data_IF_783968673745
#
_entry.id   IF_783968673745
#
_cell.length_a   1.000
_cell.length_b   1.000
_cell.length_c   1.000
_cell.angle_alpha   90.00
_cell.angle_beta   90.00
_cell.angle_gamma   90.00
#
_symmetry.space_group_name_H-M   'P 1'
#
loop_
_entity.id
_entity.type
_entity.pdbx_description
1 polymer ?
#
# COMPACT_ATOMS: atom_id res chain seq x y z
N UNK A 1 1.69 -0.87 28.26
CA UNK A 1 0.29 -1.06 29.17
C UNK A 1 -0.91 -0.16 28.30
N UNK A 2 -1.31 -0.94 27.49
CA UNK A 2 -2.49 -0.61 26.26
C UNK A 2 -1.82 -0.01 25.14
N UNK A 3 -1.84 -1.07 24.08
CA UNK A 3 -1.07 -0.69 22.54
C UNK A 3 -2.33 -0.39 21.64
N UNK A 4 -3.86 -0.91 22.50
CA UNK A 4 -4.88 -1.48 21.42
C UNK A 4 -6.10 0.00 21.65
N UNK A 5 -5.87 0.70 20.73
CA UNK A 5 -7.70 1.16 20.49
C UNK A 5 -8.25 0.58 19.66
N UNK A 6 -9.57 -0.02 20.58
CA UNK A 6 -10.40 -0.26 19.97
C UNK A 6 -12.07 0.04 20.03
N UNK A 7 -12.48 0.09 18.69
CA UNK A 7 -13.74 0.90 18.44
C UNK A 7 -14.56 -0.31 18.72
N UNK A 8 -15.94 0.20 18.99
CA UNK A 8 -16.89 -0.81 19.46
C UNK A 8 -17.72 -0.46 18.31
N UNK A 9 -18.39 -0.87 17.42
CA UNK A 9 -19.52 -1.25 16.53
C UNK A 9 -20.27 -2.11 16.71
N UNK A 10 -21.52 -1.76 17.22
CA UNK A 10 -22.79 -3.02 17.57
C UNK A 10 -23.45 -3.31 16.20
N UNK A 11 -23.29 -4.51 15.85
CA UNK A 11 -24.11 -4.66 14.81
C UNK A 11 -25.26 -5.25 15.11
N UNK A 12 -26.20 -4.71 14.63
CA UNK A 12 -27.92 -5.03 15.25
C UNK A 12 -28.82 -6.19 14.36
N UNK A 13 -27.69 -6.68 13.47
CA UNK A 13 -28.55 -7.29 12.62
C UNK A 13 -27.85 -8.81 12.61
N UNK A 14 -26.64 -8.64 13.50
CA UNK A 14 -26.24 -9.77 13.42
C UNK A 14 -26.04 -10.25 15.31
N UNK A 15 -26.42 -9.29 16.18
CA UNK A 15 -26.08 -9.26 17.56
C UNK A 15 -24.91 -9.38 18.07
N UNK A 16 -24.20 -8.98 16.98
CA UNK A 16 -22.33 -9.36 17.36
C UNK A 16 -21.59 -8.17 17.63
N UNK A 17 -20.94 -7.98 18.61
CA UNK A 17 -19.93 -6.95 18.94
C UNK A 17 -18.68 -6.76 17.62
N UNK A 18 -18.64 -6.35 16.95
CA UNK A 18 -17.52 -6.11 16.24
C UNK A 18 -16.53 -5.18 16.81
N UNK A 19 -15.34 -6.17 16.52
CA UNK A 19 -14.09 -5.44 17.37
C UNK A 19 -13.12 -4.89 16.11
N UNK A 20 -13.51 -3.73 16.06
CA UNK A 20 -12.46 -3.03 14.57
C UNK A 20 -11.08 -2.97 15.69
N UNK A 21 -10.05 -3.13 15.61
CA UNK A 21 -8.64 -3.13 16.37
C UNK A 21 -8.65 -1.82 15.22
N UNK A 22 -8.27 -0.50 16.08
CA UNK A 22 -8.40 0.67 14.74
C UNK A 22 -6.65 1.14 15.56
N UNK A 23 -6.19 0.61 16.20
CA UNK A 23 -4.77 0.94 16.57
C UNK A 23 -3.82 0.74 15.22
N UNK A 24 -3.71 1.79 14.47
CA UNK A 24 -2.96 1.58 12.83
C UNK A 24 -1.38 2.11 13.45
N UNK A 25 -0.57 1.54 12.88
CA UNK A 25 1.09 2.15 12.90
C UNK A 25 1.05 2.21 11.17
N UNK A 26 -0.14 1.93 10.25
CA UNK A 26 0.06 1.54 9.42
C UNK A 26 0.22 3.15 8.53
N UNK A 27 0.19 4.45 9.67
CA UNK A 27 0.44 5.67 8.89
C UNK A 27 2.01 6.16 9.65
N UNK A 28 2.57 5.47 10.27
CA UNK A 28 3.91 5.09 10.80
C UNK A 28 4.63 5.15 9.41
N UNK A 29 4.61 4.10 8.33
CA UNK A 29 5.11 3.80 7.26
C UNK A 29 4.74 4.50 6.14
N UNK A 30 3.87 4.89 6.12
CA UNK A 30 3.64 6.19 5.02
C UNK A 30 3.89 7.35 5.12
N UNK A 31 4.44 7.69 6.20
CA UNK A 31 5.40 8.96 6.70
C UNK A 31 6.41 9.01 6.54
N UNK A 32 6.69 7.48 6.76
CA UNK A 32 8.64 7.32 6.14
C UNK A 32 9.05 7.25 4.73
N UNK A 33 7.14 6.40 3.94
CA UNK A 33 7.59 6.96 2.14
C UNK A 33 7.55 7.73 2.27
N UNK A 34 6.82 9.12 2.91
CA UNK A 34 7.02 10.50 1.91
C UNK A 34 8.26 10.76 2.18
N UNK A 35 9.25 10.79 3.37
CA UNK A 35 10.39 10.99 3.94
C UNK A 35 11.12 10.88 2.80
N UNK A 36 10.88 9.55 1.93
CA UNK A 36 11.90 8.92 0.92
C UNK A 36 11.66 9.84 -0.13
N UNK A 37 10.22 10.10 -0.79
CA UNK A 37 9.80 10.32 -2.14
C UNK A 37 9.92 11.90 -1.80
N UNK A 38 9.47 12.65 -1.02
CA UNK A 38 9.71 14.22 -1.08
C UNK A 38 11.32 14.89 -1.02
N UNK A 39 12.01 15.33 -1.35
CA UNK A 39 13.36 16.30 -1.57
C UNK A 39 13.13 17.51 -1.50
N UNK A 40 11.97 18.11 -1.63
CA UNK A 40 11.80 19.72 -2.58
C UNK A 40 11.72 20.16 -1.06
N UNK A 41 11.84 21.78 -1.13
CA UNK A 41 11.67 23.02 -0.76
C UNK A 41 10.46 23.00 -0.02
N UNK A 42 9.44 22.95 -1.04
CA UNK A 42 7.75 22.60 -0.83
C UNK A 42 7.35 21.80 -1.68
N UNK A 43 7.22 20.62 -1.53
CA UNK A 43 6.95 19.59 -2.00
C UNK A 43 4.77 19.28 -2.77
N UNK A 44 4.95 19.07 -3.82
CA UNK A 44 3.41 19.19 -3.88
C UNK A 44 2.94 17.92 -4.54
N UNK A 45 2.22 16.90 -3.50
CA UNK A 45 1.60 15.94 -3.33
C UNK A 45 0.33 15.63 -4.69
N UNK A 46 0.36 15.07 -5.84
CA UNK A 46 -0.91 14.63 -6.89
C UNK A 46 -1.44 13.86 -6.22
N UNK A 47 -3.45 13.47 -5.84
CA UNK A 47 -3.50 11.86 -5.63
C UNK A 47 -4.68 11.73 -5.96
N UNK A 48 -4.76 10.46 -6.64
CA UNK A 48 -5.75 10.10 -7.62
C UNK A 48 -7.23 10.24 -7.22
N UNK A 49 -8.34 10.44 -7.64
CA UNK A 49 -9.35 9.86 -7.47
C UNK A 49 -10.30 9.86 -8.83
N UNK A 50 -11.06 9.03 -8.85
CA UNK A 50 -12.02 8.34 -9.40
C UNK A 50 -12.17 6.97 -9.79
N UNK A 51 -11.32 6.24 -9.21
CA UNK A 51 -11.06 4.74 -9.48
C UNK A 51 -11.63 3.99 -8.13
N UNK A 52 -12.54 4.81 -6.96
CA UNK A 52 -12.91 4.16 -6.11
C UNK A 52 -11.66 4.06 -4.83
N UNK A 53 -10.89 4.87 -5.05
CA UNK A 53 -9.67 5.19 -4.07
C UNK A 53 -10.01 5.34 -2.66
N UNK A 54 -9.42 4.79 -1.73
CA UNK A 54 -9.55 5.05 -0.38
C UNK A 54 -9.43 6.45 -0.18
N UNK A 55 -10.52 7.02 1.19
CA UNK A 55 -10.11 8.74 1.34
C UNK A 55 -8.77 8.31 2.33
N UNK A 56 -8.53 9.03 2.13
CA UNK A 56 -7.33 9.48 3.59
C UNK A 56 -7.32 10.10 4.81
N UNK A 57 -6.57 9.10 5.41
CA UNK A 57 -7.07 9.47 7.32
C UNK A 57 -6.99 10.80 6.97
N UNK A 58 -7.91 11.40 8.29
CA UNK A 58 -7.45 12.84 8.88
C UNK A 58 -5.43 13.19 8.97
N UNK A 59 -5.33 12.16 9.76
CA UNK A 59 -4.33 12.08 10.41
C UNK A 59 -3.25 11.93 9.11
N UNK A 60 -3.55 11.32 8.19
CA UNK A 60 -2.29 11.28 7.29
C UNK A 60 -2.13 12.41 6.38
N UNK A 61 -3.44 13.45 6.24
CA UNK A 61 -3.29 14.56 5.69
C UNK A 61 -2.49 15.54 6.83
N UNK A 62 -2.60 15.51 8.37
CA UNK A 62 -2.19 16.11 9.26
C UNK A 62 -0.89 15.95 9.08
N UNK A 63 -0.24 14.40 8.77
CA UNK A 63 1.56 14.65 8.67
C UNK A 63 1.76 15.41 7.67
N UNK A 64 1.10 15.43 6.47
CA UNK A 64 1.65 16.00 5.18
C UNK A 64 1.84 17.51 5.63
N UNK A 65 0.63 18.10 6.49
CA UNK A 65 0.64 19.44 6.89
C UNK A 65 2.06 19.81 7.38
N UNK A 66 2.14 18.97 8.48
CA UNK A 66 3.29 19.10 9.19
C UNK A 66 5.01 18.64 8.60
N UNK A 67 4.58 18.52 7.48
CA UNK A 67 5.93 18.30 6.81
C UNK A 67 5.97 19.51 5.42
N UNK A 68 4.99 20.24 5.73
CA UNK A 68 5.09 21.32 5.09
C UNK A 68 4.88 21.15 3.26
N UNK A 69 3.98 20.00 3.51
CA UNK A 69 3.56 19.60 1.87
C UNK A 69 2.49 19.62 1.19
N UNK A 70 2.38 20.29 0.53
CA UNK A 70 1.14 20.84 -0.32
C UNK A 70 0.25 19.60 -0.98
N UNK A 71 -1.10 19.54 -0.74
CA UNK A 71 -1.26 18.08 -2.18
C UNK A 71 -2.72 18.91 -2.72
N UNK A 72 -3.20 18.35 -3.84
CA UNK A 72 -4.09 17.96 -4.69
C UNK A 72 -4.51 16.83 -5.05
N UNK A 73 -6.46 16.61 -5.05
CA UNK A 73 -7.07 15.81 -5.36
C UNK A 73 -7.23 15.89 -6.96
N UNK A 74 -6.73 15.03 -7.87
CA UNK A 74 -7.09 15.17 -9.16
C UNK A 74 -7.55 14.15 -10.06
N UNK A 75 -8.62 14.33 -11.00
CA UNK A 75 -8.77 13.06 -11.47
C UNK A 75 -7.98 13.20 -12.79
N UNK A 76 -7.60 11.53 -13.12
CA UNK A 76 -6.51 12.24 -14.18
C UNK A 76 -7.15 12.42 -15.53
N UNK A 77 -8.29 11.93 -15.98
CA UNK A 77 -8.71 11.97 -16.58
C UNK A 77 -9.17 13.73 -17.20
N UNK A 78 -9.14 14.07 -16.06
CA UNK A 78 -9.14 15.72 -16.67
C UNK A 78 -7.63 16.80 -16.94
N UNK A 79 -6.62 15.63 -17.15
CA UNK A 79 -5.20 16.54 -17.02
C UNK A 79 -5.03 15.86 -18.47
N UNK A 80 -4.01 16.43 -19.34
CA UNK A 80 -3.24 15.65 -19.97
C UNK A 80 -2.26 15.34 -19.93
N UNK A 81 -2.03 15.73 -19.04
CA UNK A 81 -0.56 14.56 -18.39
C UNK A 81 -0.34 15.09 -16.88
N UNK A 82 0.36 14.82 -15.86
CA UNK A 82 0.67 14.90 -14.50
C UNK A 82 1.37 15.69 -14.41
N UNK A 83 1.02 16.99 -13.94
CA UNK A 83 2.17 18.13 -13.61
C UNK A 83 3.49 18.19 -13.41
N UNK A 84 4.44 18.73 -14.02
CA UNK A 84 5.84 18.71 -14.00
C UNK A 84 6.17 19.12 -12.13
N UNK A 85 5.33 19.94 -11.82
CA UNK A 85 5.47 20.94 -10.31
C UNK A 85 5.08 19.26 -9.27
N UNK A 86 4.32 18.09 -9.34
CA UNK A 86 4.43 16.85 -8.89
C UNK A 86 5.86 16.42 -8.19
N UNK A 87 5.78 16.46 -6.69
CA UNK A 87 7.21 15.55 -6.17
C UNK A 87 6.70 14.32 -5.79
N UNK A 88 5.33 14.00 -6.15
CA UNK A 88 4.60 12.43 -6.17
C UNK A 88 3.61 12.44 -6.67
N UNK A 89 3.04 11.08 -7.38
CA UNK A 89 1.49 10.80 -7.57
C UNK A 89 1.42 9.59 -6.56
N UNK A 90 0.18 9.75 -5.64
CA UNK A 90 -0.46 8.85 -4.57
C UNK A 90 -1.49 8.54 -5.18
N UNK A 91 -1.50 7.02 -5.47
CA UNK A 91 -2.54 6.07 -5.93
C UNK A 91 -2.76 5.07 -4.37
N UNK A 92 -4.29 5.85 -3.55
CA UNK A 92 -4.13 4.99 -2.36
C UNK A 92 -5.65 4.15 -2.80
N UNK A 93 -5.25 2.78 -2.85
CA UNK A 93 -6.04 1.70 -3.12
C UNK A 93 -7.32 1.67 -3.82
N UNK A 94 -6.77 1.91 -5.57
CA UNK A 94 -7.73 2.00 -6.47
C UNK A 94 -8.47 0.60 -6.90
N UNK A 95 -9.79 0.51 -6.85
CA UNK A 95 -10.45 -0.79 -6.80
C UNK A 95 -11.38 -0.80 -7.88
N UNK A 96 -11.43 0.21 -8.97
CA UNK A 96 -12.00 -0.33 -10.45
C UNK A 96 -10.76 0.07 -10.88
N UNK A 97 -10.37 -0.30 -12.26
CA UNK A 97 -8.70 -0.26 -12.97
C UNK A 97 -9.07 0.84 -13.67
N UNK A 98 -8.01 1.62 -13.98
CA UNK A 98 -7.87 2.96 -14.73
C UNK A 98 -8.06 2.68 -16.44
N UNK A 99 -8.04 3.64 -16.78
CA UNK A 99 -8.30 3.58 -18.39
C UNK A 99 -6.82 3.77 -18.74
N UNK A 100 -7.01 3.28 -20.47
CA UNK A 100 -5.50 3.06 -20.87
C UNK A 100 -4.87 4.26 -20.95
N UNK A 101 -5.72 5.51 -21.09
CA UNK A 101 -5.32 6.78 -20.93
C UNK A 101 -4.84 7.64 -19.68
N UNK A 102 -5.18 7.06 -18.58
CA UNK A 102 -4.47 7.32 -17.56
C UNK A 102 -3.16 6.59 -17.10
N UNK A 103 -3.83 5.25 -17.49
CA UNK A 103 -1.81 4.26 -17.13
C UNK A 103 -1.20 4.75 -18.18
N UNK A 104 -1.50 5.47 -19.42
CA UNK A 104 -0.26 6.13 -20.25
C UNK A 104 0.33 7.36 -19.79
N UNK A 105 -0.48 8.00 -19.30
CA UNK A 105 0.07 9.47 -18.29
C UNK A 105 1.10 9.20 -17.22
N UNK A 106 0.49 7.70 -16.27
CA UNK A 106 1.49 7.30 -14.86
C UNK A 106 2.70 7.19 -15.39
N UNK A 107 2.73 5.92 -16.64
CA UNK A 107 3.87 5.25 -17.49
C UNK A 107 5.15 6.57 -17.70
N UNK A 108 4.56 7.48 -18.55
CA UNK A 108 5.12 8.44 -19.36
C UNK A 108 5.46 9.64 -17.77
N UNK A 109 4.74 9.59 -17.06
CA UNK A 109 5.13 10.31 -15.82
C UNK A 109 6.47 9.70 -14.76
N UNK A 110 6.15 8.35 -14.80
CA UNK A 110 7.43 7.57 -14.48
C UNK A 110 8.72 7.48 -14.92
N UNK A 111 8.66 6.91 -16.54
CA UNK A 111 9.57 7.67 -17.69
C UNK A 111 10.17 8.48 -17.54
N UNK A 112 9.94 9.92 -17.08
CA UNK A 112 10.43 11.40 -16.82
C UNK A 112 11.14 11.34 -15.56
N UNK A 113 11.12 10.34 -14.29
CA UNK A 113 12.04 10.42 -13.67
C UNK A 113 10.28 10.71 -12.81
N UNK A 114 9.53 10.63 -12.62
CA UNK A 114 8.46 11.17 -11.79
C UNK A 114 8.55 10.10 -10.52
N UNK A 115 8.00 10.50 -9.88
CA UNK A 115 7.90 9.27 -8.41
C UNK A 115 6.38 9.28 -8.19
N UNK A 116 5.97 7.71 -7.87
CA UNK A 116 4.55 7.27 -7.85
C UNK A 116 4.89 6.62 -6.15
N UNK A 117 3.28 6.54 -5.09
CA UNK A 117 3.42 5.66 -3.85
C UNK A 117 1.87 5.15 -4.43
N UNK A 118 2.12 3.89 -4.36
CA UNK A 118 1.16 3.16 -5.03
C UNK A 118 0.48 2.30 -3.92
N UNK A 119 -0.83 2.24 -3.19
CA UNK A 119 -0.96 1.58 -2.21
C UNK A 119 -2.17 0.32 -3.19
N UNK A 120 -2.08 -0.94 -2.75
CA UNK A 120 -3.05 -1.91 -3.56
C UNK A 120 -4.16 -1.69 -2.99
N UNK A 121 -5.02 -1.39 -3.71
CA UNK A 121 -6.54 -2.30 -2.79
C UNK A 121 -7.48 -3.73 -3.51
N UNK A 122 -7.10 -4.09 -2.41
CA UNK A 122 -7.96 -5.58 -2.50
C UNK A 122 -9.41 -5.62 -3.42
N UNK A 123 -9.45 -5.88 -4.66
CA UNK A 123 -11.16 -5.98 -5.79
C UNK A 123 -10.96 -7.85 -5.92
N UNK A 124 -12.14 -7.81 -6.26
CA UNK A 124 -12.51 -9.16 -6.89
C UNK A 124 -12.41 -8.78 -8.70
N UNK A 125 -12.49 -7.58 -8.96
CA UNK A 125 -12.23 -6.77 -10.05
C UNK A 125 -11.04 -6.71 -10.73
N UNK A 126 -10.55 -7.46 -12.00
CA UNK A 126 -9.90 -7.49 -13.24
C UNK A 126 -9.29 -5.58 -13.23
N UNK A 127 -7.77 -5.32 -13.02
CA UNK A 127 -7.15 -3.77 -12.99
C UNK A 127 -6.12 -4.23 -13.67
N UNK A 128 -6.33 -4.47 -15.37
CA UNK A 128 -4.66 -4.68 -16.29
C UNK A 128 -4.18 -3.32 -16.15
N UNK A 129 -4.67 -2.54 -16.11
CA UNK A 129 -4.15 -1.02 -16.81
C UNK A 129 -3.34 -0.60 -15.14
N UNK A 130 -3.84 -1.25 -13.77
CA UNK A 130 -2.92 -0.91 -12.65
C UNK A 130 -1.73 -1.63 -12.90
N UNK A 131 -2.60 -3.12 -12.96
CA UNK A 131 -1.41 -4.71 -13.26
C UNK A 131 0.23 -3.68 -14.39
N UNK A 132 -0.30 -2.94 -15.51
CA UNK A 132 0.49 -2.51 -16.32
C UNK A 132 1.22 -1.48 -15.54
N UNK A 133 1.00 -0.88 -15.18
CA UNK A 133 1.95 0.43 -14.12
C UNK A 133 2.96 -0.23 -13.34
N UNK A 134 2.61 -1.33 -12.33
CA UNK A 134 3.20 -2.22 -11.23
C UNK A 134 3.99 -2.83 -12.61
N UNK A 135 3.65 -3.39 -13.61
CA UNK A 135 4.73 -4.06 -14.39
C UNK A 135 6.01 -3.18 -15.14
N UNK A 136 5.76 -2.51 -15.26
CA UNK A 136 6.11 -1.10 -15.66
C UNK A 136 7.39 -1.47 -14.73
N UNK A 137 7.69 -1.19 -13.44
CA UNK A 137 8.28 -1.70 -12.43
C UNK A 137 8.89 -3.00 -11.96
N UNK A 138 8.62 -3.93 -12.72
CA UNK A 138 8.81 -5.25 -13.12
C UNK A 138 7.55 -6.00 -11.60
N UNK A 139 6.80 -5.27 -11.13
CA UNK A 139 6.39 -5.47 -9.44
C UNK A 139 4.98 -6.53 -10.19
N UNK A 140 4.16 -7.07 -9.73
CA UNK A 140 3.47 -7.66 -9.85
C UNK A 140 1.91 -8.03 -8.68
N UNK A 141 1.11 -8.02 -8.61
CA UNK A 141 0.27 -8.28 -7.75
C UNK A 141 -0.08 -9.67 -7.35
N UNK A 142 0.00 -10.08 -6.15
CA UNK A 142 0.07 -11.76 -5.72
C UNK A 142 -1.66 -11.57 -5.63
N UNK A 143 -2.46 -12.36 -6.62
CA UNK A 143 -4.04 -12.51 -6.92
C UNK A 143 -4.31 -13.48 -5.83
N UNK A 144 -5.31 -12.28 -5.19
CA UNK A 144 -5.48 -12.55 -3.43
C UNK A 144 -5.01 -12.26 -2.45
N UNK A 145 -5.72 -12.73 -1.06
CA UNK A 145 -5.12 -12.40 0.26
C UNK A 145 -4.15 -12.97 0.81
N UNK A 146 -3.42 -12.63 0.85
CA UNK A 146 -2.24 -12.76 2.01
C UNK A 146 -2.41 -14.01 3.04
N UNK A 147 -2.21 -14.79 3.14
CA UNK A 147 -2.29 -16.13 4.41
C UNK A 147 -1.01 -16.69 4.81
N UNK A 148 -0.77 -16.25 5.72
CA UNK A 148 0.65 -16.46 6.73
C UNK A 148 0.80 -18.10 7.00
N UNK A 149 1.49 -18.51 7.12
CA UNK A 149 1.95 -20.11 7.57
C UNK A 149 2.30 -20.17 8.34
N UNK A 150 3.85 -19.40 8.62
CA UNK A 150 4.71 -19.18 10.17
C UNK A 150 3.51 -18.74 11.03
N UNK A 151 3.18 -19.04 12.32
CA UNK A 151 2.98 -18.91 13.02
C UNK A 151 3.85 -17.81 13.95
N UNK A 152 4.81 -17.10 13.49
CA UNK A 152 5.18 -15.91 14.17
C UNK A 152 4.63 -14.67 13.23
N UNK A 153 4.75 -14.98 12.00
CA UNK A 153 4.14 -14.24 11.07
C UNK A 153 2.36 -13.96 11.16
N UNK A 154 1.87 -14.43 12.14
CA UNK A 154 0.85 -13.91 12.21
C UNK A 154 0.00 -13.56 13.98
N UNK A 155 -1.39 -12.96 13.94
CA UNK A 155 -2.04 -12.73 15.27
C UNK A 155 -3.14 -13.70 14.91
N UNK A 156 -3.32 -14.89 15.78
CA UNK A 156 -5.26 -15.88 16.26
C UNK A 156 -5.37 -16.05 14.57
N UNK A 157 -5.37 -15.54 13.04
CA UNK A 157 -5.56 -15.91 12.00
C UNK A 157 -4.91 -15.70 11.10
N UNK A 158 -4.39 -16.72 10.32
CA UNK A 158 -3.49 -16.25 9.33
C UNK A 158 -3.96 -15.04 8.48
N UNK A 159 -5.20 -14.34 8.30
CA UNK A 159 -4.94 -13.30 7.53
C UNK A 159 -4.74 -12.10 7.90
N UNK A 160 -4.11 -11.99 9.39
CA UNK A 160 -3.86 -10.90 10.05
C UNK A 160 -2.17 -10.98 10.11
N UNK A 161 -1.33 -10.62 9.52
CA UNK A 161 -0.03 -10.34 9.07
C UNK A 161 0.56 -9.35 10.05
N UNK A 162 1.61 -10.11 10.60
CA UNK A 162 2.73 -9.64 11.38
C UNK A 162 3.96 -9.74 10.13
N UNK A 163 4.35 -8.34 9.28
CA UNK A 163 5.20 -8.87 8.02
C UNK A 163 6.77 -8.67 9.31
N UNK A 164 7.50 -8.90 9.03
CA UNK A 164 8.72 -9.26 8.79
C UNK A 164 9.79 -8.21 8.36
N UNK A 165 10.09 -6.83 9.28
CA UNK A 165 10.56 -5.64 9.21
C UNK A 165 11.84 -5.70 8.76
N UNK A 166 12.59 -5.15 7.39
CA UNK A 166 13.59 -4.85 7.75
C UNK A 166 14.34 -3.85 7.86
N UNK A 167 15.44 -4.12 8.87
CA UNK A 167 16.36 -3.18 9.36
C UNK A 167 16.89 -2.06 8.45
N UNK A 168 16.42 -0.65 8.32
CA UNK A 168 16.93 0.59 7.74
C UNK A 168 16.66 1.51 8.22
N UNK A 169 17.59 2.78 7.87
CA UNK A 169 17.70 4.30 8.15
C UNK A 169 16.30 4.41 8.50
N UNK A 170 15.70 3.95 7.29
CA UNK A 170 14.05 4.57 6.70
C UNK A 170 13.30 4.00 7.13
N UNK A 171 13.28 2.82 8.44
CA UNK A 171 12.19 2.33 9.15
C UNK A 171 12.77 2.66 10.65
N UNK A 172 13.38 3.03 10.93
CA UNK A 172 13.71 3.89 12.28
C UNK A 172 12.48 4.36 13.36
N UNK A 173 11.21 5.30 12.55
CA UNK A 173 10.41 5.18 13.31
C UNK A 173 9.54 4.37 13.35
N UNK A 174 9.18 3.04 13.19
CA UNK A 174 8.27 1.74 13.46
C UNK A 174 9.03 1.25 13.70
N UNK A 175 10.64 0.65 13.49
CA UNK A 175 11.47 -0.11 14.27
C UNK A 175 11.02 -0.13 15.50
N UNK A 176 10.56 -1.78 16.24
CA UNK A 176 10.39 -2.61 17.06
C UNK A 176 8.82 -1.81 17.86
N UNK A 177 8.06 -1.51 16.74
CA UNK A 177 6.30 -1.25 16.92
C UNK A 177 5.79 -2.71 15.95
N UNK A 178 4.71 -2.85 16.70
CA UNK A 178 4.11 -4.16 16.14
C UNK A 178 3.48 -3.46 14.74
N UNK A 179 4.08 -3.89 13.65
CA UNK A 179 2.98 -3.63 12.20
C UNK A 179 1.72 -5.17 11.95
N UNK A 180 0.80 -4.16 11.68
CA UNK A 180 -0.11 -5.35 11.90
C UNK A 180 -1.11 -4.86 10.86
N UNK A 181 -1.23 -5.88 9.10
CA UNK A 181 -1.68 -5.93 8.66
C UNK A 181 -3.15 -6.74 8.53
N UNK A 182 -4.24 -6.53 8.29
CA UNK A 182 -5.20 -7.52 8.43
C UNK A 182 -5.59 -7.03 6.80
N UNK A 183 -6.02 -8.47 6.18
CA UNK A 183 -6.93 -9.03 5.04
C UNK A 183 -5.76 -8.10 3.76
N UNK A 184 -4.25 -8.41 3.98
CA UNK A 184 -3.91 -7.40 2.89
C UNK A 184 -3.22 -8.12 1.56
N UNK A 185 -3.28 -7.68 1.04
CA UNK A 185 -2.61 -7.87 -0.98
C UNK A 185 -1.35 -8.10 -0.64
N UNK A 186 -0.91 -8.86 -1.65
CA UNK A 186 0.91 -9.00 -1.36
C UNK A 186 1.13 -8.36 -2.50
N UNK A 187 2.71 -7.73 -3.19
CA UNK A 187 3.40 -7.53 -4.12
C UNK A 187 4.64 -8.41 -3.97
N UNK A 188 4.54 -8.88 -5.46
CA UNK A 188 5.47 -10.12 -5.79
C UNK A 188 6.97 -9.16 -6.16
N UNK A 189 7.87 -9.07 -6.15
CA UNK A 189 9.33 -8.75 -6.58
C UNK A 189 10.01 -9.59 -7.13
N UNK A 190 10.55 -9.71 -8.20
CA UNK A 190 11.70 -10.32 -8.82
C UNK A 190 12.57 -10.80 -8.02
N UNK A 191 12.69 -12.16 -8.33
CA UNK A 191 14.17 -13.33 -7.61
C UNK A 191 15.21 -12.07 -8.18
N UNK A 192 15.66 -11.89 -8.62
CA UNK A 192 17.12 -11.40 -9.57
C UNK A 192 16.28 -9.58 -9.67
N UNK A 193 17.07 -9.46 -8.25
CA UNK A 193 17.38 -7.75 -8.30
C UNK A 193 18.73 -7.40 -8.67
N UNK A 194 18.85 -6.29 -9.41
CA UNK A 194 20.40 -5.55 -8.97
C UNK A 194 20.30 -4.92 -8.15
N UNK A 195 21.46 -5.40 -7.12
CA UNK A 195 21.77 -4.72 -6.35
C UNK A 195 23.38 -3.46 -6.58
N UNK A 196 23.48 -3.38 -7.92
CA UNK A 196 24.33 -2.76 -8.48
C UNK A 196 23.71 -1.51 -8.86
N UNK A 197 23.33 0.21 -8.22
CA UNK A 197 22.68 1.05 -8.56
C UNK A 197 24.10 1.69 -9.71
N UNK A 198 24.82 1.27 -10.07
CA UNK A 198 25.70 1.25 -11.32
C UNK A 198 25.32 1.17 -12.92
N UNK A 199 24.30 -0.31 -12.75
CA UNK A 199 23.52 -1.04 -13.55
C UNK A 199 22.58 0.50 -13.87
N UNK A 200 23.09 1.10 -15.36
CA UNK A 200 22.31 1.87 -16.07
C UNK A 200 21.53 1.25 -16.87
N UNK A 201 20.09 1.36 -16.29
CA UNK A 201 18.83 0.52 -17.04
C UNK A 201 17.92 -0.45 -16.06
N UNK A 202 18.89 -0.88 -14.84
CA UNK A 202 17.79 -2.33 -14.02
C UNK A 202 17.33 -0.92 -12.87
N UNK A 203 16.91 -1.96 -12.94
CA UNK A 203 15.68 -1.17 -11.21
C UNK A 203 16.12 -1.89 -10.40
N UNK A 204 16.22 -1.09 -9.22
CA UNK A 204 16.37 -1.57 -7.73
C UNK A 204 15.23 -1.72 -7.12
N UNK A 205 15.28 -2.71 -5.75
CA UNK A 205 14.26 -3.20 -5.43
C UNK A 205 14.60 -2.95 -3.78
N UNK A 206 14.21 -2.25 -2.74
CA UNK A 206 14.31 -2.21 -1.28
C UNK A 206 13.18 -2.96 -0.69
N UNK A 207 13.01 -3.98 -0.35
CA UNK A 207 11.72 -4.35 0.42
C UNK A 207 12.02 -4.05 2.16
N UNK A 208 11.11 -3.54 2.45
CA UNK A 208 10.83 -2.70 4.03
C UNK A 208 9.99 -3.99 4.89
N UNK A 209 8.87 -4.52 4.10
CA UNK A 209 8.11 -5.29 4.67
C UNK A 209 7.88 -7.02 3.69
N UNK A 210 8.29 -7.79 4.86
CA UNK A 210 8.09 -9.35 3.84
C UNK A 210 6.80 -9.89 4.87
N UNK A 211 6.48 -10.91 4.06
CA UNK A 211 5.75 -12.35 4.40
C UNK A 211 7.09 -13.26 4.47
N UNK A 212 6.52 -14.79 5.14
CA UNK A 212 7.45 -15.76 5.30
C UNK A 212 7.62 -16.55 4.21
N UNK A 213 8.16 -17.47 3.56
CA UNK A 213 8.72 -17.97 2.35
C UNK A 213 7.56 -19.33 2.46
N UNK A 214 6.86 -19.34 3.40
CA UNK A 214 5.38 -19.88 3.80
C UNK A 214 4.18 -19.89 3.54
N UNK A 215 4.40 -18.17 3.36
CA UNK A 215 3.38 -17.33 2.79
C UNK A 215 2.80 -17.45 1.59
N UNK A 216 1.13 -17.79 1.01
CA UNK A 216 0.84 -17.39 -0.07
C UNK A 216 -0.06 -16.95 -0.55
N UNK A 217 -0.61 -16.30 -1.55
CA UNK A 217 -2.50 -15.86 -1.64
C UNK A 217 -3.22 -16.62 -2.19
N UNK A 218 -4.47 -16.41 -1.79
CA UNK A 218 -5.70 -17.03 -2.09
C UNK A 218 -6.83 -15.90 -2.32
N UNK A 219 -7.37 -16.25 -3.76
CA UNK A 219 -8.04 -15.84 -4.16
C UNK A 219 -10.08 -15.85 -3.69
N UNK A 220 -9.76 -16.92 -3.31
CA UNK A 220 -11.47 -17.76 -2.86
C UNK A 220 -11.68 -17.07 -1.62
N UNK A 221 -11.92 -16.00 -1.62
CA UNK A 221 -12.46 -15.01 0.03
C UNK A 221 -13.91 -15.01 0.00
N UNK A 222 -14.64 -15.41 -0.59
CA UNK A 222 -16.19 -16.06 -0.17
C UNK A 222 -16.13 -16.97 0.30
N UNK A 223 -15.76 -17.99 0.42
CA UNK A 223 -15.42 -19.10 0.83
C UNK A 223 -14.37 -19.53 2.46
N UNK A 224 -14.09 -18.07 3.02
CA UNK A 224 -13.69 -17.92 4.44
C UNK A 224 -15.02 -18.69 5.04
N UNK A 225 -15.49 -19.93 5.21
CA UNK A 225 -16.00 -20.02 6.50
C UNK A 225 -15.34 -20.46 7.34
N UNK A 226 -15.62 -19.68 8.63
CA UNK A 226 -14.48 -19.66 9.59
C UNK A 226 -14.68 -21.00 10.27
N UNK A 227 -13.67 -22.19 9.95
CA UNK A 227 -13.54 -23.41 10.68
C UNK A 227 -13.45 -23.10 11.96
N UNK A 228 -14.68 -22.87 12.94
CA UNK A 228 -14.12 -23.38 14.46
C UNK A 228 -14.28 -24.86 14.26
N UNK A 229 -12.95 -25.22 14.52
CA UNK A 229 -12.84 -26.80 15.13
C UNK A 229 -12.07 -26.38 16.68
N UNK A 230 -12.80 -27.21 17.32
CA UNK A 230 -12.68 -27.46 19.05
C UNK A 230 -13.22 -26.26 19.81
#
# INVERSE_FOLDING_TARGET
NDVYESSYDFDYSTYSYNTTTTGYDGEGQITSALDYVLNDDMPKVYMTTGHNELSLSNTFTSALNKENVDYETVNLMDLDAIPDDAACLFINGATSDFSSDDKDKVIDYLNNGGKVILVTGYTDEETPNIDAILSYMNLSIAKGLVVENDSNGYYRSPYYILPTQSSDSYTSGTYGKYLFLPYSQGIIVPEEVSTDETATGDITYDVFLSTSDSSFAKQDVNNTQVFFAG
#
